data_IF_012478446467
#
_entry.id   IF_012478446467
#
_cell.length_a   1.000
_cell.length_b   1.000
_cell.length_c   1.000
_cell.angle_alpha   90.00
_cell.angle_beta   90.00
_cell.angle_gamma   90.00
#
_symmetry.space_group_name_H-M   'P 1'
#
loop_
_entity.id
_entity.type
_entity.pdbx_description
1 polymer ?
#
# COMPACT_ATOMS: atom_id res chain seq x y z
N UNK A 1 -14.36 5.19 -17.80
CA UNK A 1 -12.79 5.87 -17.64
C UNK A 1 -11.82 4.81 -16.28
N UNK A 2 -10.68 4.51 -16.72
CA UNK A 2 -9.73 3.82 -14.78
C UNK A 2 -8.99 5.00 -14.73
N UNK A 3 -8.23 5.17 -13.12
CA UNK A 3 -7.62 5.58 -12.91
C UNK A 3 -6.19 5.13 -12.90
N UNK A 4 -5.26 5.27 -13.04
CA UNK A 4 -3.97 4.57 -12.70
C UNK A 4 -3.04 5.70 -12.14
N UNK A 5 -2.64 5.18 -10.72
CA UNK A 5 -2.12 6.02 -9.88
C UNK A 5 -0.98 5.60 -9.23
N UNK A 6 0.44 5.76 -8.79
CA UNK A 6 1.49 5.62 -8.21
C UNK A 6 1.29 6.20 -6.61
N UNK A 7 0.04 6.17 -6.22
CA UNK A 7 -0.33 6.10 -4.72
C UNK A 7 -0.05 5.10 -4.16
N UNK A 8 0.70 5.13 -3.07
CA UNK A 8 0.50 4.33 -2.07
C UNK A 8 -0.76 4.21 -1.11
N UNK A 9 -1.95 4.78 -1.56
CA UNK A 9 -3.21 4.82 -0.98
C UNK A 9 -4.04 3.48 -1.27
N UNK A 10 -5.13 3.36 -0.97
CA UNK A 10 -6.30 2.57 -1.22
C UNK A 10 -6.88 3.32 -2.08
N UNK A 11 -7.76 2.41 -3.31
CA UNK A 11 -7.83 2.95 -4.69
C UNK A 11 -9.37 4.12 -4.02
N UNK A 12 -9.89 3.53 -2.44
CA UNK A 12 -10.85 4.65 -2.61
C UNK A 12 -10.63 5.80 -2.32
N UNK A 13 -9.32 5.65 -1.22
CA UNK A 13 -8.85 6.95 -0.77
C UNK A 13 -8.73 8.12 -1.94
N UNK A 14 -8.36 7.32 -3.32
CA UNK A 14 -7.95 8.35 -4.92
C UNK A 14 -8.92 8.99 -5.00
N UNK A 15 -10.06 7.24 -5.32
CA UNK A 15 -11.77 7.74 -5.67
C UNK A 15 -12.24 9.18 -4.78
N UNK A 16 -12.01 9.14 -3.36
CA UNK A 16 -12.54 10.41 -2.66
C UNK A 16 -11.56 11.77 -2.92
N UNK A 17 -10.49 11.73 -3.19
CA UNK A 17 -9.25 12.28 -3.62
C UNK A 17 -10.24 13.20 -4.98
N UNK A 18 -10.30 12.49 -6.09
CA UNK A 18 -11.08 13.03 -7.58
C UNK A 18 -12.17 13.55 -7.10
N UNK A 19 -13.03 12.86 -6.40
CA UNK A 19 -14.41 14.09 -5.35
C UNK A 19 -14.30 15.34 -5.04
N UNK A 20 -13.16 15.23 -4.26
CA UNK A 20 -12.74 16.60 -3.54
C UNK A 20 -11.82 17.38 -4.46
N UNK A 21 -11.02 17.02 -5.52
CA UNK A 21 -10.85 18.54 -6.78
C UNK A 21 -12.20 18.45 -7.20
N UNK A 22 -13.36 17.80 -7.54
CA UNK A 22 -14.38 18.71 -8.20
C UNK A 22 -14.96 17.98 -9.53
N UNK A 23 -14.50 16.56 -9.56
CA UNK A 23 -14.17 16.00 -11.05
C UNK A 23 -15.43 14.85 -10.45
N UNK A 24 -16.23 14.84 -11.08
CA UNK A 24 -17.70 14.16 -11.40
C UNK A 24 -17.01 12.22 -11.29
N UNK A 25 -17.41 11.62 -9.84
CA UNK A 25 -16.28 10.02 -9.90
C UNK A 25 -17.21 9.23 -10.57
N UNK A 26 -18.62 9.58 -11.17
CA UNK A 26 -19.28 8.51 -12.20
C UNK A 26 -18.65 8.25 -13.35
N UNK A 27 -17.93 9.08 -13.80
CA UNK A 27 -16.83 9.17 -15.46
C UNK A 27 -15.66 7.84 -15.12
N UNK A 28 -16.16 7.61 -13.81
CA UNK A 28 -14.68 6.34 -13.47
C UNK A 28 -14.84 5.39 -13.55
N UNK A 29 -14.44 4.36 -13.77
CA UNK A 29 -14.68 3.16 -12.95
C UNK A 29 -14.35 2.75 -11.93
N UNK A 30 -13.42 2.93 -11.75
CA UNK A 30 -12.70 2.95 -10.59
C UNK A 30 -11.26 3.38 -10.32
N UNK A 31 -10.43 3.24 -9.12
CA UNK A 31 -9.02 3.55 -9.73
C UNK A 31 -7.76 2.03 -9.58
N UNK A 32 -7.22 2.25 -9.90
CA UNK A 32 -5.35 1.10 -9.66
C UNK A 32 -4.24 1.71 -9.48
N UNK A 33 -4.09 1.72 -7.73
CA UNK A 33 -3.22 2.18 -7.28
C UNK A 33 -2.05 1.19 -6.92
N UNK A 34 -1.01 1.71 -6.88
CA UNK A 34 0.32 0.53 -6.16
C UNK A 34 -0.23 -0.08 -4.70
N UNK A 35 -0.37 1.08 -4.26
CA UNK A 35 -1.03 0.96 -2.34
C UNK A 35 -2.14 -0.11 -2.69
N UNK A 36 -3.09 -0.54 -3.62
CA UNK A 36 -4.24 -1.14 -3.66
C UNK A 36 -3.89 -2.44 -4.14
N UNK A 37 -3.01 -2.80 -5.15
CA UNK A 37 -2.43 -3.46 -5.56
C UNK A 37 -1.47 -4.29 -4.24
N UNK A 38 -1.12 -3.71 -3.91
CA UNK A 38 -0.08 -4.05 -2.56
C UNK A 38 -0.91 -4.72 -1.45
N UNK A 39 -1.86 -3.90 -1.10
CA UNK A 39 -2.91 -4.08 0.14
C UNK A 39 -3.61 -6.22 -0.88
N UNK A 40 -4.32 -5.89 -1.75
CA UNK A 40 -4.67 -7.19 -2.42
C UNK A 40 -3.98 -8.37 -2.36
N UNK A 41 -2.36 -8.19 -2.38
CA UNK A 41 -1.46 -9.51 -3.02
C UNK A 41 -0.76 -9.83 -1.11
N UNK A 42 -0.93 -8.48 -0.67
CA UNK A 42 -0.71 -8.97 0.80
C UNK A 42 -2.01 -9.63 1.64
N UNK A 43 -3.03 -9.56 0.96
CA UNK A 43 -4.39 -9.69 2.01
C UNK A 43 -4.54 -11.32 1.26
N UNK A 44 -4.22 -11.77 0.02
CA UNK A 44 -4.51 -12.76 -0.76
C UNK A 44 -3.51 -14.08 -0.43
N UNK A 45 -2.36 -13.51 -0.85
CA UNK A 45 -0.85 -14.00 -1.17
C UNK A 45 -1.20 -15.27 -1.54
N UNK A 46 -1.59 -15.14 -2.54
CA UNK A 46 -2.21 -15.78 -4.14
C UNK A 46 -0.70 -16.45 -4.76
N UNK A 47 0.34 -15.21 -5.05
CA UNK A 47 1.38 -15.51 -5.70
C UNK A 47 2.54 -16.15 -4.70
N UNK A 48 3.17 -16.58 -5.15
CA UNK A 48 4.46 -17.72 -4.64
C UNK A 48 5.20 -16.95 -3.91
N UNK A 49 5.72 -15.78 -4.12
CA UNK A 49 6.47 -15.10 -3.40
C UNK A 49 5.52 -14.20 -2.23
N UNK A 50 4.58 -13.66 -2.52
CA UNK A 50 3.75 -12.95 -1.31
C UNK A 50 3.21 -14.35 -0.66
N UNK A 51 2.95 -15.54 -0.81
CA UNK A 51 3.00 -16.54 0.23
C UNK A 51 3.86 -16.88 1.28
N UNK A 52 5.30 -16.55 0.39
CA UNK A 52 6.79 -16.89 0.86
C UNK A 52 7.36 -15.82 1.87
N UNK A 53 6.35 -14.64 2.25
CA UNK A 53 6.44 -13.68 3.06
C UNK A 53 6.22 -13.98 4.60
N UNK A 54 7.05 -13.13 5.55
CA UNK A 54 6.23 -13.71 7.13
C UNK A 54 5.16 -13.35 7.01
N UNK A 55 4.81 -12.79 8.45
CA UNK A 55 4.15 -12.43 9.12
C UNK A 55 4.01 -11.05 10.16
N UNK A 56 5.48 -10.99 10.23
CA UNK A 56 6.26 -9.81 11.35
C UNK A 56 7.14 -9.16 9.72
N UNK A 57 6.62 -7.80 10.43
CA UNK A 57 7.16 -7.04 8.90
C UNK A 57 7.85 -5.64 10.15
N UNK A 58 8.80 -4.94 9.38
CA UNK A 58 9.04 -3.67 9.73
C UNK A 58 7.77 -2.79 9.01
N UNK A 59 7.48 -1.62 9.52
CA UNK A 59 6.82 -0.96 8.56
C UNK A 59 7.12 0.58 8.54
N UNK A 60 7.96 0.96 7.30
CA UNK A 60 8.18 2.61 6.90
C UNK A 60 7.50 3.33 6.50
N UNK A 61 6.83 4.48 6.82
CA UNK A 61 6.28 4.99 6.26
C UNK A 61 6.40 6.77 6.45
N UNK A 62 6.23 7.58 5.77
CA UNK A 62 6.69 8.92 6.23
C UNK A 62 5.64 9.52 7.11
N UNK A 63 6.02 10.25 8.43
CA UNK A 63 4.80 10.88 9.32
C UNK A 63 3.84 11.76 9.45
N UNK A 64 4.41 12.66 7.85
CA UNK A 64 3.59 13.59 7.81
C UNK A 64 2.59 12.94 6.79
N UNK A 65 2.23 12.15 5.98
CA UNK A 65 1.66 11.27 5.18
C UNK A 65 0.27 10.90 5.85
N UNK A 66 0.42 10.58 6.90
CA UNK A 66 -0.37 9.56 7.82
C UNK A 66 -0.38 8.01 7.80
N UNK A 67 -0.93 7.20 8.72
CA UNK A 67 -0.78 5.97 8.77
C UNK A 67 -1.44 5.34 7.58
N UNK A 68 -0.89 4.12 6.70
CA UNK A 68 -1.43 3.76 5.49
C UNK A 68 -2.22 2.39 6.81
N UNK A 69 -3.19 2.11 6.57
CA UNK A 69 -4.10 1.09 7.47
C UNK A 69 -3.18 -0.35 6.72
N UNK A 70 -2.39 -1.45 7.72
CA UNK A 70 -2.50 -2.63 7.52
C UNK A 70 -3.86 -3.73 8.37
N UNK A 71 -4.85 -2.82 8.60
CA UNK A 71 -6.34 -3.73 9.02
C UNK A 71 -6.00 -4.63 8.24
N UNK A 72 -6.73 -5.98 8.99
CA UNK A 72 -7.10 -7.15 8.03
C UNK A 72 -6.23 -7.84 6.98
N UNK A 73 -4.80 -7.61 7.04
CA UNK A 73 -3.90 -8.05 6.63
C UNK A 73 -3.60 -9.23 7.67
N UNK A 74 -3.32 -9.09 8.90
CA UNK A 74 -2.73 -10.30 9.49
C UNK A 74 -1.43 -10.23 9.86
N UNK A 75 -0.77 -8.91 9.86
CA UNK A 75 0.77 -8.33 9.92
C UNK A 75 0.94 -8.18 11.09
N UNK A 76 2.28 -8.64 11.71
CA UNK A 76 2.38 -7.82 12.90
C UNK A 76 3.14 -7.01 12.66
N UNK A 77 3.48 -5.37 13.15
CA UNK A 77 4.40 -4.58 13.35
C UNK A 77 5.41 -4.52 14.17
N UNK A 78 6.36 -5.22 13.61
CA UNK A 78 8.26 -5.26 14.87
C UNK A 78 8.75 -3.66 14.31
N UNK A 79 9.41 -3.46 15.58
CA UNK A 79 10.24 -2.18 15.45
C UNK A 79 12.02 -2.44 15.73
N UNK A 80 12.01 -3.90 15.78
CA UNK A 80 13.90 -4.53 15.55
C UNK A 80 13.73 -4.86 14.06
N UNK A 81 14.87 -5.08 13.49
CA UNK A 81 15.04 -5.82 12.47
C UNK A 81 15.15 -7.11 12.58
N UNK A 82 15.59 -7.68 13.58
CA UNK A 82 16.07 -9.08 14.30
C UNK A 82 14.15 -9.90 14.26
N UNK A 83 12.90 -8.84 14.53
CA UNK A 83 12.12 -9.83 14.41
C UNK A 83 11.24 -10.06 13.44
N UNK A 84 11.89 -8.90 12.18
CA UNK A 84 11.37 -8.51 10.99
C UNK A 84 11.09 -9.85 10.16
N UNK A 85 10.55 -10.50 9.23
CA UNK A 85 10.47 -11.25 8.15
C UNK A 85 10.40 -10.69 7.13
N UNK A 86 9.85 -9.33 6.80
CA UNK A 86 10.46 -8.55 5.74
C UNK A 86 10.07 -7.17 6.34
N UNK A 87 10.75 -6.36 4.95
CA UNK A 87 10.33 -4.72 5.46
C UNK A 87 9.60 -3.93 4.55
N UNK A 88 8.71 -3.14 4.42
CA UNK A 88 7.47 -2.77 3.60
C UNK A 88 8.17 -1.05 4.19
N UNK A 89 8.75 -0.90 2.71
CA UNK A 89 8.61 0.65 2.77
C UNK A 89 7.37 1.52 1.52
N UNK A 90 7.15 1.94 2.34
CA UNK A 90 6.00 3.28 1.49
C UNK A 90 5.94 5.13 1.44
N UNK A 91 7.27 5.21 1.31
CA UNK A 91 7.35 6.32 0.68
C UNK A 91 9.02 6.84 -0.14
N UNK A 92 8.49 7.28 -1.61
CA UNK A 92 9.68 8.46 -1.75
C UNK A 92 8.99 9.71 -2.09
N UNK A 93 9.54 10.71 -1.46
CA UNK A 93 9.27 11.92 -1.74
C UNK A 93 9.26 12.93 -2.55
N UNK A 94 9.83 12.25 -3.42
CA UNK A 94 10.24 13.05 -5.39
C UNK A 94 10.04 12.13 -5.93
N UNK A 95 9.86 10.56 -5.62
CA UNK A 95 9.94 9.72 -7.37
C UNK A 95 8.78 8.90 -7.42
N UNK A 96 7.58 9.32 -6.52
CA UNK A 96 6.06 8.58 -6.73
C UNK A 96 6.31 7.40 -5.41
N UNK A 97 5.44 6.56 -5.08
CA UNK A 97 5.50 5.69 -4.47
C UNK A 97 6.09 4.43 -4.73
N UNK A 98 7.40 4.28 -4.52
CA UNK A 98 7.85 3.17 -4.61
C UNK A 98 7.81 2.23 -3.53
N UNK A 99 6.66 1.20 -4.01
CA UNK A 99 6.66 0.27 -3.14
C UNK A 99 7.59 -0.98 -2.79
N UNK A 100 8.34 -1.03 -2.35
CA UNK A 100 9.55 -1.78 -2.17
C UNK A 100 9.12 -2.88 -0.62
N UNK A 101 9.16 -3.74 -1.34
CA UNK A 101 8.87 -4.93 -0.05
C UNK A 101 10.56 -5.87 -0.46
N UNK A 102 11.21 -6.10 1.15
CA UNK A 102 12.67 -7.02 0.99
C UNK A 102 12.19 -7.84 1.87
N UNK A 103 12.09 -9.17 1.31
CA UNK A 103 12.37 -10.01 2.30
C UNK A 103 14.10 -10.29 2.86
N UNK A 104 13.77 -10.45 4.52
CA UNK A 104 15.03 -10.75 5.05
C UNK A 104 15.56 -12.00 5.63
#
# INVERSE_FOLDING_TARGET
MVIISNSSRRASTTMEKMESLGFDTSLFLGAITSGELTHQYLQRRDDDWFAALGKSCIHVTWKGRGAISLEGLGLQVVDKVEEAEFVWLMALKHWGCLLVLLAL
#
